data_IF_237218232073
#
_entry.id   IF_237218232073
#
_cell.length_a   1.000
_cell.length_b   1.000
_cell.length_c   1.000
_cell.angle_alpha   90.00
_cell.angle_beta   90.00
_cell.angle_gamma   90.00
#
_symmetry.space_group_name_H-M   'P 1'
#
loop_
_entity.id
_entity.type
_entity.pdbx_description
1 polymer ?
#
# COMPACT_ATOMS: atom_id res chain seq x y z
N UNK A 1 7.67 23.45 14.95
CA UNK A 1 7.07 23.13 13.35
C UNK A 1 6.59 22.36 12.55
N UNK A 2 7.81 20.94 12.42
CA UNK A 2 7.40 19.51 11.65
C UNK A 2 5.83 18.99 12.32
N UNK A 3 6.07 18.47 14.05
CA UNK A 3 4.66 17.91 14.81
C UNK A 3 3.32 19.03 14.37
N UNK A 4 3.60 20.22 14.48
CA UNK A 4 2.61 20.70 14.42
C UNK A 4 1.90 20.75 12.70
N UNK A 5 2.56 20.79 11.68
CA UNK A 5 1.90 20.04 10.13
C UNK A 5 1.49 18.56 10.60
N UNK A 6 2.09 17.79 11.23
CA UNK A 6 1.54 16.51 11.71
C UNK A 6 0.29 16.03 12.47
N UNK A 7 0.18 17.21 13.54
CA UNK A 7 -0.82 17.04 14.31
C UNK A 7 -1.99 17.58 13.33
N UNK A 8 -1.77 18.73 12.42
CA UNK A 8 -2.75 19.44 11.57
C UNK A 8 -3.29 18.35 10.69
N UNK A 9 -2.38 17.28 9.69
CA UNK A 9 -2.65 16.27 9.16
C UNK A 9 -3.53 15.15 9.66
N UNK A 10 -3.19 14.84 10.77
CA UNK A 10 -3.64 13.99 11.92
C UNK A 10 -5.43 14.45 12.30
N UNK A 11 -5.63 15.78 12.56
CA UNK A 11 -6.85 16.31 12.96
C UNK A 11 -7.70 16.85 11.49
N UNK A 12 -6.90 16.68 10.31
CA UNK A 12 -7.78 17.12 8.93
C UNK A 12 -8.30 15.48 8.45
N UNK A 13 -7.50 14.66 9.04
CA UNK A 13 -7.57 12.94 8.22
C UNK A 13 -8.96 12.88 9.39
N UNK A 14 -8.69 12.68 10.41
CA UNK A 14 -9.90 12.19 11.61
C UNK A 14 -10.99 13.29 11.26
N UNK A 15 -11.00 14.84 11.17
CA UNK A 15 -12.07 15.22 10.69
C UNK A 15 -12.33 14.73 9.15
N UNK A 16 -12.35 14.47 8.23
CA UNK A 16 -13.00 13.99 6.88
C UNK A 16 -13.44 12.71 7.12
N UNK A 17 -12.98 11.42 8.05
CA UNK A 17 -13.71 10.21 8.44
C UNK A 17 -14.55 10.21 8.76
N UNK A 18 -14.66 11.48 10.18
CA UNK A 18 -16.15 11.33 10.86
C UNK A 18 -17.19 12.18 10.32
N UNK A 19 -16.73 13.39 9.40
CA UNK A 19 -17.29 14.15 8.82
C UNK A 19 -18.29 12.57 7.30
N UNK A 20 -17.19 11.91 6.66
CA UNK A 20 -17.96 11.30 6.29
C UNK A 20 -19.28 9.89 6.56
N UNK A 21 -18.49 9.79 8.19
CA UNK A 21 -19.82 9.09 8.98
C UNK A 21 -20.57 9.36 8.88
N UNK A 22 -21.60 10.67 8.68
CA UNK A 22 -22.61 10.63 8.11
C UNK A 22 -23.84 10.27 7.12
N UNK A 23 -22.33 9.90 6.13
CA UNK A 23 -23.18 8.94 4.96
C UNK A 23 -23.34 7.85 5.04
N UNK A 24 -23.16 7.24 5.98
CA UNK A 24 -23.19 5.85 6.47
C UNK A 24 -24.84 5.83 7.28
N UNK A 25 -25.91 4.89 6.74
CA UNK A 25 -27.14 4.55 7.51
C UNK A 25 -27.50 3.44 7.38
N UNK A 26 -26.94 2.40 6.04
CA UNK A 26 -26.76 1.02 6.38
C UNK A 26 -25.54 -0.05 6.44
N UNK A 27 -25.86 -1.29 6.23
CA UNK A 27 -24.42 -2.17 5.96
C UNK A 27 -24.02 -2.44 4.17
N UNK A 28 -24.82 -1.66 3.32
CA UNK A 28 -24.16 -1.50 2.31
C UNK A 28 -23.60 0.10 2.06
N UNK A 29 -23.90 0.98 3.08
CA UNK A 29 -22.83 2.11 2.88
C UNK A 29 -21.93 2.28 3.71
N UNK A 30 -21.89 1.20 4.82
CA UNK A 30 -20.60 0.93 5.79
C UNK A 30 -19.67 0.13 4.97
N UNK A 31 -19.96 -1.10 4.00
CA UNK A 31 -18.97 -2.42 3.54
C UNK A 31 -18.44 -1.51 2.33
N UNK A 32 -19.40 -1.11 1.38
CA UNK A 32 -18.87 -0.73 0.18
C UNK A 32 -19.31 0.62 -0.60
N UNK A 33 -19.79 1.50 0.64
CA UNK A 33 -20.36 2.95 0.21
C UNK A 33 -21.24 3.04 -0.71
N UNK A 34 -21.98 2.32 -0.55
CA UNK A 34 -23.38 2.16 -1.43
C UNK A 34 -23.35 1.97 -2.61
N UNK A 35 -21.88 1.43 -2.93
CA UNK A 35 -21.80 1.27 -4.42
C UNK A 35 -21.57 2.63 -5.25
N UNK A 36 -21.40 3.47 -4.57
CA UNK A 36 -21.34 5.02 -5.48
C UNK A 36 -19.82 6.17 -5.71
N UNK A 37 -19.01 5.21 -5.51
CA UNK A 37 -17.65 6.20 -5.53
C UNK A 37 -17.33 5.93 -6.84
N UNK A 38 -17.36 7.34 -7.25
CA UNK A 38 -16.32 8.15 -8.63
C UNK A 38 -15.28 7.41 -8.74
N UNK A 39 -15.04 7.87 -10.38
CA UNK A 39 -13.58 6.91 -11.01
C UNK A 39 -12.34 7.64 -10.08
N UNK A 40 -12.37 8.76 -9.44
CA UNK A 40 -10.88 8.88 -8.88
C UNK A 40 -11.07 9.08 -7.52
N UNK A 41 -12.19 8.82 -6.73
CA UNK A 41 -12.16 8.05 -5.43
C UNK A 41 -11.97 6.81 -5.77
N UNK A 42 -12.87 6.00 -6.22
CA UNK A 42 -12.06 4.65 -6.50
C UNK A 42 -10.71 4.22 -6.87
N UNK A 43 -10.44 4.92 -7.72
CA UNK A 43 -8.76 4.82 -8.66
C UNK A 43 -7.64 5.26 -6.93
N UNK A 44 -8.21 6.41 -6.41
CA UNK A 44 -6.98 6.96 -4.97
C UNK A 44 -7.11 5.92 -3.93
N UNK A 45 -8.61 5.12 -3.74
CA UNK A 45 -8.61 3.67 -2.53
C UNK A 45 -7.73 2.77 -2.83
N UNK A 46 -7.93 2.62 -4.43
CA UNK A 46 -7.14 0.98 -5.11
C UNK A 46 -5.55 1.54 -5.05
N UNK A 47 -4.95 2.60 -5.08
CA UNK A 47 -3.98 3.43 -4.75
C UNK A 47 -3.51 3.45 -3.43
N UNK A 48 -3.89 3.93 -2.36
CA UNK A 48 -3.86 4.24 -1.07
C UNK A 48 -3.65 2.92 -0.30
N UNK A 49 -4.77 2.08 -0.77
CA UNK A 49 -4.42 0.23 -0.18
C UNK A 49 -3.01 -0.25 -0.32
N UNK A 50 -2.54 -0.04 -1.62
CA UNK A 50 -1.25 -0.95 -1.97
C UNK A 50 -0.36 0.11 -1.56
N UNK A 51 -0.30 1.08 -1.90
CA UNK A 51 0.68 1.93 -1.56
C UNK A 51 0.82 2.24 0.42
N UNK A 52 1.54 1.70 0.46
CA UNK A 52 1.54 1.39 2.08
C UNK A 52 2.91 1.23 2.92
N UNK A 53 3.15 1.17 4.20
CA UNK A 53 4.37 1.66 4.84
C UNK A 53 5.57 0.46 3.88
N UNK A 54 4.92 -0.72 3.42
CA UNK A 54 5.48 -2.01 3.00
C UNK A 54 6.59 -1.06 1.47
N UNK A 55 5.99 -1.10 0.83
CA UNK A 55 5.85 -0.08 -0.55
C UNK A 55 7.08 1.08 -0.08
N UNK A 56 6.87 1.87 0.68
CA UNK A 56 7.94 3.56 0.44
C UNK A 56 8.95 3.04 1.53
N UNK A 57 8.85 1.69 2.76
CA UNK A 57 9.93 1.46 3.64
C UNK A 57 11.05 0.14 2.71
N UNK A 58 10.09 -1.02 2.82
CA UNK A 58 10.34 -2.77 2.98
C UNK A 58 11.47 -2.46 1.29
N UNK A 59 10.27 -2.16 0.55
CA UNK A 59 10.42 -2.43 -0.96
C UNK A 59 11.61 -1.53 -1.44
N UNK A 60 11.86 -0.21 -1.26
CA UNK A 60 12.95 0.24 -1.70
C UNK A 60 14.60 0.15 -0.85
N UNK A 61 14.21 -0.55 0.66
CA UNK A 61 15.44 -1.05 1.54
C UNK A 61 15.82 -2.46 0.69
N UNK A 62 14.77 -2.96 -0.20
CA UNK A 62 15.16 -4.60 -0.96
C UNK A 62 15.50 -4.15 -2.28
N UNK A 63 15.25 -3.18 -2.99
CA UNK A 63 15.44 -2.41 -4.10
C UNK A 63 17.35 -2.12 -3.84
N UNK A 64 17.50 -1.75 -3.03
CA UNK A 64 18.92 -1.21 -2.55
C UNK A 64 20.01 -2.09 -2.32
N UNK A 65 19.58 -3.47 -1.62
CA UNK A 65 20.14 -4.38 -1.46
C UNK A 65 20.28 -5.49 -3.08
N UNK A 66 18.99 -6.12 -3.47
CA UNK A 66 19.52 -6.83 -4.33
C UNK A 66 18.96 -6.49 -5.86
N UNK A 67 18.41 -5.06 -5.60
CA UNK A 67 17.74 -4.28 -7.16
C UNK A 67 16.81 -4.96 -7.85
N UNK A 68 16.41 -4.72 -9.13
CA UNK A 68 15.17 -5.01 -9.57
C UNK A 68 14.58 -6.58 -9.09
N UNK A 69 15.75 -7.33 -9.19
CA UNK A 69 15.38 -9.11 -9.57
C UNK A 69 14.68 -9.41 -7.70
N UNK A 70 15.26 -8.38 -6.92
CA UNK A 70 14.66 -8.48 -5.43
C UNK A 70 13.19 -7.94 -5.16
N UNK A 71 12.81 -7.00 -5.88
CA UNK A 71 11.54 -6.31 -5.85
C UNK A 71 10.42 -6.54 -6.85
N UNK A 72 10.52 -8.04 -7.37
CA UNK A 72 9.12 -8.91 -8.16
C UNK A 72 8.13 -9.21 -7.64
N UNK A 73 8.16 -9.06 -6.26
CA UNK A 73 6.84 -9.18 -5.55
C UNK A 73 6.08 -7.88 -5.34
N UNK A 74 6.55 -7.21 -5.09
CA UNK A 74 5.89 -5.51 -5.02
C UNK A 74 7.21 -4.49 -5.59
N UNK A 75 6.92 -4.09 -6.43
CA UNK A 75 6.08 -3.75 -7.07
C UNK A 75 5.24 -4.12 -8.65
N UNK A 76 6.09 -5.45 -9.01
CA UNK A 76 5.22 -6.01 -9.87
C UNK A 76 4.55 -7.20 -9.67
N UNK A 77 4.53 -7.74 -8.82
CA UNK A 77 3.78 -8.83 -8.29
C UNK A 77 2.46 -8.27 -8.05
N UNK A 78 1.89 -6.98 -7.12
CA UNK A 78 1.13 -6.38 -6.92
C UNK A 78 -0.04 -5.61 -8.08
N UNK A 79 1.23 -4.60 -8.73
CA UNK A 79 0.23 -4.54 -9.96
C UNK A 79 0.08 -5.34 -11.32
N UNK A 80 0.72 -6.60 -11.64
CA UNK A 80 -0.03 -7.60 -12.03
C UNK A 80 -1.43 -7.89 -11.47
N UNK A 81 -1.45 -8.13 -10.18
CA UNK A 81 -2.68 -8.80 -9.24
C UNK A 81 -3.47 -7.96 -9.85
N UNK A 82 -3.51 -6.78 -9.47
CA UNK A 82 -4.63 -5.16 -9.88
C UNK A 82 -5.09 -5.65 -11.45
N UNK A 83 -4.07 -5.29 -12.40
CA UNK A 83 -4.40 -5.39 -13.65
C UNK A 83 -5.09 -6.43 -14.27
N UNK A 84 -5.14 -7.91 -13.52
CA UNK A 84 -5.99 -8.86 -14.15
C UNK A 84 -7.35 -8.71 -13.28
N UNK A 85 -7.01 -8.95 -12.04
CA UNK A 85 -8.62 -8.32 -11.19
C UNK A 85 -8.97 -7.48 -12.22
N UNK A 86 -8.53 -5.93 -12.85
CA UNK A 86 -9.31 -4.94 -13.27
C UNK A 86 -10.11 -5.66 -14.94
N UNK A 87 -9.03 -6.26 -15.72
CA UNK A 87 -9.45 -6.95 -16.89
C UNK A 87 -10.49 -8.04 -16.80
N UNK A 88 -9.91 -8.83 -16.00
CA UNK A 88 -11.20 -10.55 -15.80
C UNK A 88 -11.45 -10.29 -14.89
N UNK A 89 -11.64 -10.18 -13.66
CA UNK A 89 -12.58 -10.11 -12.94
C UNK A 89 -13.75 -9.00 -11.90
N UNK A 90 -13.18 -7.99 -12.19
CA UNK A 90 -13.79 -6.93 -11.68
C UNK A 90 -15.16 -6.46 -12.20
N UNK A 91 -15.81 -6.78 -13.56
CA UNK A 91 -16.66 -6.87 -14.31
C UNK A 91 -17.72 -7.91 -13.32
N UNK A 92 -17.07 -8.91 -13.36
CA UNK A 92 -17.72 -10.13 -12.65
C UNK A 92 -18.20 -10.13 -11.00
N UNK A 93 -16.96 -9.83 -10.28
CA UNK A 93 -17.55 -9.12 -8.98
C UNK A 93 -18.41 -8.16 -9.17
N UNK A 94 -18.15 -6.98 -9.53
CA UNK A 94 -19.11 -6.00 -9.72
C UNK A 94 -20.73 -7.07 -9.96
N UNK A 95 -20.50 -7.07 -11.12
CA UNK A 95 -22.40 -7.51 -11.19
C UNK A 95 -23.20 -8.92 -10.06
N UNK A 96 -22.01 -9.22 -8.92
CA UNK A 96 -22.79 -10.35 -8.70
C UNK A 96 -23.51 -9.63 -7.34
N UNK A 97 -23.03 -8.06 -7.23
CA UNK A 97 -24.12 -7.39 -6.14
C UNK A 97 -23.46 -7.96 -4.44
N UNK A 98 -22.29 -8.32 -4.44
CA UNK A 98 -22.12 -8.89 -3.14
C UNK A 98 -21.36 -8.14 -1.84
N UNK A 99 -21.53 -7.91 -0.72
CA UNK A 99 -20.96 -7.51 0.40
C UNK A 99 -19.64 -8.04 0.54
N UNK A 100 -19.52 -9.24 0.64
CA UNK A 100 -17.87 -9.47 0.46
C UNK A 100 -17.82 -10.80 -0.06
N UNK A 101 -16.22 -10.47 -0.48
CA UNK A 101 -15.62 -11.96 -1.24
C UNK A 101 -16.42 -13.45 -0.27
N UNK A 102 -16.26 -13.57 0.74
CA UNK A 102 -17.05 -14.71 1.72
C UNK A 102 -18.45 -15.00 1.55
N UNK A 103 -19.22 -13.90 1.10
CA UNK A 103 -20.67 -14.07 0.28
C UNK A 103 -20.83 -15.07 -1.05
N UNK A 104 -19.21 -14.61 -2.09
CA UNK A 104 -19.45 -15.58 -3.31
C UNK A 104 -19.09 -16.68 -3.05
N UNK A 105 -18.24 -17.14 -1.55
CA UNK A 105 -17.69 -19.00 -1.68
C UNK A 105 -19.12 -19.20 -0.52
N UNK A 106 -19.67 -18.71 -0.16
CA UNK A 106 -21.24 -18.90 0.00
C UNK A 106 -22.24 -19.19 -0.85
N UNK A 107 -22.32 -18.61 -1.54
CA UNK A 107 -23.17 -18.62 -2.97
C UNK A 107 -22.49 -19.82 -3.64
N UNK A 108 -21.46 -19.87 -3.64
CA UNK A 108 -20.85 -21.22 -4.70
C UNK A 108 -20.70 -22.43 -4.17
N UNK A 109 -20.40 -22.55 -2.97
CA UNK A 109 -20.30 -23.58 -1.97
C UNK A 109 -21.30 -23.83 -1.39
N UNK A 110 -21.21 -23.30 0.21
CA UNK A 110 -21.77 -23.03 1.19
C UNK A 110 -20.93 -22.81 2.61
N UNK A 111 -22.02 -22.41 3.35
CA UNK A 111 -21.85 -21.36 4.73
C UNK A 111 -20.80 -22.19 5.33
N UNK A 112 -20.45 -23.68 5.16
CA UNK A 112 -19.18 -23.52 6.24
C UNK A 112 -17.80 -23.25 5.51
N UNK A 113 -17.73 -23.37 3.96
CA UNK A 113 -16.49 -22.64 3.35
C UNK A 113 -16.49 -20.95 3.34
N UNK A 114 -17.74 -20.89 3.53
CA UNK A 114 -17.57 -19.09 3.29
C UNK A 114 -16.93 -18.74 4.79
N UNK A 115 -17.05 -19.62 6.03
CA UNK A 115 -16.64 -18.89 7.49
C UNK A 115 -15.26 -18.81 7.53
N UNK A 116 -14.75 -20.73 7.21
CA UNK A 116 -13.10 -20.99 7.05
C UNK A 116 -12.39 -19.63 6.18
N UNK A 117 -12.95 -19.50 4.92
CA UNK A 117 -12.36 -18.45 4.07
C UNK A 117 -12.36 -17.50 4.56
N UNK A 118 -13.51 -16.17 5.16
CA UNK A 118 -13.43 -15.26 6.50
C UNK A 118 -12.95 -15.14 7.21
N UNK A 119 -12.71 -16.28 7.88
CA UNK A 119 -11.35 -16.30 9.27
C UNK A 119 -10.38 -16.22 8.29
N UNK A 120 -10.08 -17.51 7.46
CA UNK A 120 -8.23 -17.51 7.11
C UNK A 120 -8.08 -15.83 6.43
N UNK A 121 -8.76 -15.25 5.29
CA UNK A 121 -8.75 -13.76 5.11
C UNK A 121 -8.78 -13.29 6.20
N UNK A 122 -9.28 -13.05 7.69
CA UNK A 122 -9.28 -12.42 8.32
C UNK A 122 -7.41 -12.72 8.90
N UNK A 123 -7.67 -13.84 9.43
CA UNK A 123 -5.69 -13.98 9.80
C UNK A 123 -4.98 -12.99 8.82
N UNK A 124 -5.03 -13.33 7.78
CA UNK A 124 -4.13 -12.93 6.75
C UNK A 124 -3.98 -11.61 6.67
N UNK A 125 -4.75 -10.69 6.81
CA UNK A 125 -3.96 -9.22 7.15
C UNK A 125 -3.86 -8.89 8.40
N UNK A 126 -3.71 -9.42 9.70
CA UNK A 126 -3.21 -9.38 10.94
C UNK A 126 -1.79 -9.05 10.75
N UNK A 127 -0.94 -9.70 9.66
CA UNK A 127 0.41 -9.34 9.41
C UNK A 127 0.44 -7.91 8.69
N UNK A 128 -0.37 -7.77 7.44
CA UNK A 128 -0.02 -6.80 6.63
C UNK A 128 -0.40 -5.36 7.63
N UNK A 129 -1.62 -5.41 8.45
CA UNK A 129 -2.27 -4.57 9.58
C UNK A 129 -0.94 -4.48 10.56
N UNK A 130 -0.65 -5.15 10.89
CA UNK A 130 0.56 -4.86 12.03
C UNK A 130 1.68 -4.35 11.46
N UNK A 131 2.41 -4.53 10.24
CA UNK A 131 3.33 -3.59 10.04
C UNK A 131 2.66 -2.32 9.15
N UNK A 132 2.02 -2.08 9.02
CA UNK A 132 1.68 -0.82 9.03
C UNK A 132 1.22 0.31 10.02
N UNK A 133 1.07 -0.63 10.87
CA UNK A 133 0.65 -0.10 12.30
C UNK A 133 1.86 0.44 13.27
N UNK A 134 3.32 -0.70 13.19
CA UNK A 134 4.58 -0.64 13.67
C UNK A 134 4.87 0.40 12.50
N UNK A 135 5.00 0.71 11.28
CA UNK A 135 5.62 2.07 10.60
C UNK A 135 5.44 2.83 11.23
N UNK A 136 3.66 3.08 11.45
CA UNK A 136 3.18 4.32 11.68
C UNK A 136 3.58 4.73 13.35
N UNK A 137 3.76 4.10 14.28
CA UNK A 137 4.54 4.16 15.60
C UNK A 137 6.00 4.38 15.38
N UNK A 138 6.82 3.88 14.33
CA UNK A 138 8.14 4.08 14.07
C UNK A 138 8.18 5.74 13.77
N UNK A 139 7.32 6.51 13.02
CA UNK A 139 7.17 7.69 12.46
C UNK A 139 6.43 8.52 13.92
N UNK A 140 6.04 8.35 14.86
CA UNK A 140 5.87 8.85 15.70
C UNK A 140 7.06 9.04 16.98
N UNK A 141 7.67 7.84 17.24
CA UNK A 141 8.43 7.55 17.83
C UNK A 141 9.92 8.64 16.99
N UNK A 142 10.12 8.56 15.69
CA UNK A 142 11.18 9.51 15.06
C UNK A 142 10.86 10.86 15.31
N UNK A 143 9.51 11.35 14.95
CA UNK A 143 9.23 12.76 14.77
C UNK A 143 9.23 13.65 16.52
N UNK A 144 9.05 12.69 17.30
CA UNK A 144 9.09 12.98 18.68
C UNK A 144 10.55 12.72 19.47
N UNK A 145 11.81 12.42 18.40
CA UNK A 145 12.85 12.41 19.03
C UNK A 145 13.06 11.11 19.96
N UNK A 146 12.02 10.25 20.24
CA UNK A 146 11.73 8.89 21.57
C UNK A 146 11.52 9.50 22.19
N UNK A 147 10.73 10.47 22.32
CA UNK A 147 9.63 11.07 23.48
C UNK A 147 8.37 10.01 23.63
N UNK A 148 8.08 9.60 22.48
CA UNK A 148 6.79 8.69 22.36
C UNK A 148 7.63 7.55 22.06
N UNK A 149 7.38 6.47 23.31
CA UNK A 149 8.05 4.77 22.85
C UNK A 149 7.22 4.33 21.88
N UNK A 150 7.72 3.64 20.54
CA UNK A 150 7.42 2.50 19.96
C UNK A 150 6.26 1.83 19.93
N UNK A 151 5.81 1.35 20.90
CA UNK A 151 4.68 0.43 21.69
C UNK A 151 3.72 1.76 21.88
N UNK A 152 3.83 2.40 22.40
CA UNK A 152 2.69 4.17 22.69
C UNK A 152 2.57 4.08 21.34
N UNK A 153 3.12 4.88 20.66
CA UNK A 153 3.29 5.17 19.19
C UNK A 153 1.94 4.19 18.08
N UNK A 154 2.46 2.91 18.38
CA UNK A 154 1.52 1.54 17.69
C UNK A 154 0.23 1.63 18.59
N UNK A 155 -0.22 1.79 19.41
CA UNK A 155 -1.28 1.82 20.16
C UNK A 155 -1.84 3.24 20.03
N UNK A 156 -1.23 4.58 19.83
CA UNK A 156 -1.73 6.02 19.40
C UNK A 156 -2.20 5.99 17.71
N UNK A 157 -1.49 5.43 17.29
CA UNK A 157 -1.85 5.24 15.85
C UNK A 157 -3.15 4.28 14.98
N UNK A 158 -2.98 2.87 16.25
CA UNK A 158 -4.37 2.12 15.93
C UNK A 158 -5.54 3.11 16.17
N UNK A 159 -5.62 3.54 17.57
CA UNK A 159 -6.80 4.28 18.27
C UNK A 159 -7.45 5.13 17.00
N UNK A 160 -6.34 5.84 16.36
CA UNK A 160 -6.87 6.90 15.35
C UNK A 160 -7.36 7.07 14.35
N UNK A 161 -6.62 5.47 13.78
CA UNK A 161 -7.32 4.81 12.87
C UNK A 161 -8.65 4.46 12.84
N UNK A 162 -8.33 3.15 13.76
CA UNK A 162 -9.98 2.50 14.22
C UNK A 162 -11.10 3.79 14.81
N UNK A 163 -10.48 5.04 14.98
CA UNK A 163 -11.57 6.10 15.57
C UNK A 163 -11.83 6.68 14.53
N UNK A 164 -11.69 6.70 13.25
CA UNK A 164 -12.57 7.58 11.80
C UNK A 164 -12.73 5.92 11.02
N UNK A 165 -12.48 4.35 11.50
CA UNK A 165 -12.60 3.74 10.25
C UNK A 165 -13.71 2.78 10.80
N UNK A 166 -14.07 2.83 12.09
CA UNK A 166 -15.00 1.94 12.59
C UNK A 166 -16.30 2.99 12.68
N UNK A 167 -16.43 3.68 12.87
CA UNK A 167 -17.54 4.99 12.56
C UNK A 167 -17.72 5.30 11.14
N UNK A 168 -16.95 5.08 10.04
CA UNK A 168 -16.92 6.03 8.86
C UNK A 168 -17.10 4.79 7.81
N UNK A 169 -16.74 3.80 7.98
CA UNK A 169 -16.78 2.22 7.02
C UNK A 169 -16.01 3.00 5.68
N UNK A 170 -16.45 2.15 4.77
CA UNK A 170 -15.79 2.35 3.00
C UNK A 170 -16.20 4.30 2.98
N UNK A 171 -16.66 4.68 3.25
CA UNK A 171 -17.12 6.14 3.01
C UNK A 171 -16.00 7.00 3.62
N UNK A 172 -15.72 6.66 4.63
CA UNK A 172 -14.18 7.33 5.37
C UNK A 172 -13.20 7.10 5.07
N UNK A 173 -13.05 5.98 4.57
CA UNK A 173 -11.86 5.22 4.26
C UNK A 173 -11.39 6.02 2.56
N UNK A 174 -12.52 5.97 2.09
CA UNK A 174 -12.87 6.33 0.89
C UNK A 174 -11.90 8.05 0.72
N UNK A 175 -12.66 8.37 1.36
CA UNK A 175 -12.81 10.28 1.40
C UNK A 175 -11.07 10.34 1.90
N UNK A 176 -11.00 9.56 2.95
CA UNK A 176 -9.19 9.83 3.50
C UNK A 176 -8.48 9.19 2.63
N UNK A 177 -8.83 8.22 2.03
CA UNK A 177 -7.70 7.74 0.68
C UNK A 177 -7.54 8.64 0.09
N UNK A 178 -8.39 8.97 -0.52
CA UNK A 178 -8.70 10.71 -1.47
C UNK A 178 -7.29 11.50 -1.04
N UNK A 179 -7.70 12.26 -0.15
CA UNK A 179 -6.97 13.09 0.50
C UNK A 179 -5.41 12.60 1.09
N UNK A 180 -5.14 11.45 1.33
CA UNK A 180 -4.06 11.16 1.70
C UNK A 180 -3.21 10.88 0.29
N UNK A 181 -3.98 10.18 -0.69
CA UNK A 181 -3.14 9.49 -1.98
C UNK A 181 -2.40 11.12 -3.00
N UNK A 182 -3.25 12.02 -2.59
CA UNK A 182 -3.01 13.45 -2.96
C UNK A 182 -1.66 14.19 -2.18
N UNK A 183 -1.88 13.80 -1.21
CA UNK A 183 -0.50 14.20 0.02
C UNK A 183 0.75 13.51 -0.40
N UNK A 184 0.33 12.00 -0.28
CA UNK A 184 1.68 10.97 -0.69
C UNK A 184 2.61 11.38 -1.97
N UNK A 185 1.19 11.48 -3.07
CA UNK A 185 1.72 11.86 -4.35
C UNK A 185 2.32 13.06 -4.38
N UNK A 186 1.96 14.06 -3.78
CA UNK A 186 2.93 15.80 -4.01
C UNK A 186 4.09 15.71 -2.97
N UNK A 187 3.75 15.07 -1.85
CA UNK A 187 4.96 14.99 -1.08
C UNK A 187 6.23 14.16 -1.51
N UNK A 188 5.51 12.72 -1.77
CA UNK A 188 7.10 11.85 -2.14
C UNK A 188 7.83 12.35 -3.61
N UNK A 189 6.89 13.10 -4.23
CA UNK A 189 7.64 13.88 -5.64
C UNK A 189 8.71 14.77 -5.00
N UNK A 190 8.36 15.62 -4.25
CA UNK A 190 8.70 16.66 -3.78
C UNK A 190 10.60 16.59 -3.30
N UNK A 191 10.09 15.47 -2.51
CA UNK A 191 11.38 14.81 -1.82
C UNK A 191 11.83 14.24 -2.58
N UNK A 192 11.75 13.23 -3.65
CA UNK A 192 12.68 12.07 -5.00
C UNK A 192 12.87 13.64 -5.65
N UNK A 193 12.35 14.99 -5.56
CA UNK A 193 13.16 16.20 -6.34
C UNK A 193 14.38 16.88 -5.53
N UNK A 194 14.24 17.15 -4.77
CA UNK A 194 15.14 17.85 -3.30
C UNK A 194 16.55 16.57 -2.87
N UNK A 195 15.89 15.17 -3.01
CA UNK A 195 16.93 14.20 -2.57
C UNK A 195 17.75 14.27 -3.96
N UNK A 196 17.13 14.17 -5.32
CA UNK A 196 17.82 13.93 -6.58
C UNK A 196 18.91 15.06 -6.95
N UNK A 197 18.01 16.40 -6.35
CA UNK A 197 19.35 17.07 -6.67
C UNK A 197 20.44 17.15 -5.86
N UNK A 198 20.48 17.15 -4.65
CA UNK A 198 21.67 17.02 -3.57
C UNK A 198 22.51 15.78 -4.42
N UNK A 199 21.95 15.04 -4.54
CA UNK A 199 22.76 13.76 -5.19
C UNK A 199 23.67 14.15 -6.41
N UNK A 200 23.32 14.98 -6.95
CA UNK A 200 24.20 15.82 -8.12
C UNK A 200 23.11 15.33 -9.47
N UNK A 201 21.47 15.36 -9.45
CA UNK A 201 20.78 15.17 -10.12
C UNK A 201 20.55 14.02 -10.79
N UNK A 202 19.07 13.43 -11.27
CA UNK A 202 17.92 12.16 -11.48
C UNK A 202 19.20 11.09 -12.51
N UNK A 203 19.99 11.96 -13.08
CA UNK A 203 20.60 11.31 -14.71
C UNK A 203 21.50 10.65 -13.46
N UNK A 204 22.38 11.29 -12.87
CA UNK A 204 23.37 10.48 -11.98
C UNK A 204 22.87 9.33 -10.99
N UNK A 205 21.95 9.61 -10.56
CA UNK A 205 21.20 8.42 -9.50
C UNK A 205 21.35 7.20 -10.19
N UNK A 206 20.44 7.43 -11.71
CA UNK A 206 20.54 6.36 -12.44
C UNK A 206 21.07 5.95 -13.00
N UNK A 207 22.12 6.07 -13.82
CA UNK A 207 23.71 5.86 -14.01
C UNK A 207 24.35 4.76 -13.04
N UNK A 208 24.54 5.88 -11.59
CA UNK A 208 25.24 4.65 -10.08
C UNK A 208 24.47 3.67 -10.36
N UNK A 209 22.63 3.33 -10.84
CA UNK A 209 22.29 2.16 -10.27
C UNK A 209 22.30 1.46 -11.53
N UNK A 210 22.63 2.11 -12.71
CA UNK A 210 22.93 1.28 -13.91
C UNK A 210 24.39 0.32 -13.84
N UNK A 211 25.18 1.38 -13.22
CA UNK A 211 26.41 0.86 -13.24
C UNK A 211 26.42 -0.36 -11.71
N UNK A 212 25.63 -0.16 -10.69
CA UNK A 212 25.80 -0.86 -9.44
C UNK A 212 24.77 -2.56 -10.08
N UNK A 213 24.70 -2.53 -10.81
CA UNK A 213 23.73 -3.56 -11.81
C UNK A 213 22.34 -3.82 -11.04
N UNK A 214 21.77 -2.52 -10.43
CA UNK A 214 20.64 -3.06 -10.31
C UNK A 214 19.32 -2.74 -10.71
N UNK A 215 19.74 -3.08 -12.22
CA UNK A 215 18.35 -3.35 -12.78
C UNK A 215 18.30 -4.72 -13.37
N UNK A 216 19.44 -5.38 -13.11
CA UNK A 216 19.58 -6.90 -13.69
C UNK A 216 17.92 -7.45 -12.71
N UNK A 217 17.32 -7.41 -13.94
CA UNK A 217 15.69 -7.95 -13.04
C UNK A 217 15.39 -9.62 -13.27
N UNK A 218 16.39 -10.73 -14.29
CA UNK A 218 15.98 -11.54 -14.07
C UNK A 218 17.40 -12.76 -13.39
N UNK A 219 16.95 -13.84 -12.28
CA UNK A 219 17.70 -14.52 -11.70
C UNK A 219 18.91 -15.02 -12.49
N UNK A 220 20.32 -14.55 -12.18
CA UNK A 220 21.38 -15.39 -13.21
C UNK A 220 21.67 -16.58 -12.05
N UNK A 221 20.72 -17.19 -11.20
CA UNK A 221 21.30 -18.90 -10.63
C UNK A 221 20.43 -19.65 -11.34
N UNK A 222 20.63 -21.00 -10.75
CA UNK A 222 19.59 -22.01 -10.68
C UNK A 222 18.60 -22.10 -10.68
N UNK A 223 18.02 -23.34 -10.39
CA UNK A 223 16.37 -23.35 -10.63
C UNK A 223 15.89 -23.19 -9.24
N UNK A 224 17.05 -22.94 -8.04
CA UNK A 224 16.55 -22.85 -6.67
C UNK A 224 15.88 -21.24 -7.00
N UNK A 225 16.82 -20.40 -7.05
CA UNK A 225 16.83 -18.84 -7.49
C UNK A 225 15.22 -18.32 -8.65
N UNK A 226 15.21 -19.14 -9.74
CA UNK A 226 14.18 -19.33 -10.93
C UNK A 226 12.83 -19.45 -9.81
N UNK A 227 12.87 -20.40 -8.80
CA UNK A 227 11.82 -21.08 -8.13
C UNK A 227 11.05 -20.14 -7.54
N UNK A 228 12.17 -19.03 -6.80
CA UNK A 228 11.97 -18.37 -5.80
C UNK A 228 11.85 -16.96 -6.26
N UNK A 229 12.04 -16.76 -7.20
CA UNK A 229 11.91 -15.32 -8.10
C UNK A 229 10.19 -15.97 -8.60
N UNK A 230 9.86 -16.85 -8.93
CA UNK A 230 8.70 -17.36 -9.51
C UNK A 230 7.34 -17.29 -8.55
N UNK A 231 7.79 -17.71 -7.55
CA UNK A 231 7.05 -18.31 -6.32
C UNK A 231 6.71 -16.36 -5.76
N UNK A 232 8.14 -16.09 -5.90
CA UNK A 232 7.70 -14.47 -4.98
C UNK A 232 6.71 -13.61 -5.69
N UNK A 233 6.68 -13.65 -7.14
CA UNK A 233 6.04 -13.15 -7.89
C UNK A 233 4.36 -13.72 -7.78
N UNK A 234 4.19 -14.95 -7.80
CA UNK A 234 2.86 -15.49 -8.21
C UNK A 234 2.43 -15.49 -6.79
N UNK A 235 2.89 -15.35 -6.07
CA UNK A 235 2.33 -15.42 -4.09
C UNK A 235 1.56 -13.70 -4.16
N UNK A 236 2.41 -12.68 -5.06
CA UNK A 236 1.23 -11.48 -4.77
C UNK A 236 0.42 -11.17 -6.00
N UNK A 237 1.11 -11.39 -7.19
CA UNK A 237 0.13 -11.20 -8.45
C UNK A 237 -0.52 -12.18 -8.88
N UNK A 238 -1.36 -13.50 -8.03
CA UNK A 238 -1.89 -14.34 -8.08
C UNK A 238 -2.55 -14.96 -6.64
N UNK A 239 -1.80 -14.40 -6.02
CA UNK A 239 -2.53 -15.29 -4.35
C UNK A 239 -3.11 -14.28 -3.76
N UNK A 240 -3.11 -12.67 -4.51
CA UNK A 240 -3.87 -11.80 -3.52
C UNK A 240 -5.25 -11.36 -4.38
N UNK A 241 -5.43 -12.06 -5.73
CA UNK A 241 -6.77 -12.01 -6.27
C UNK A 241 -8.05 -12.36 -5.34
N UNK A 242 -8.05 -13.35 -4.48
CA UNK A 242 -9.40 -13.72 -3.84
C UNK A 242 -9.47 -12.86 -2.54
N UNK A 243 -8.32 -11.67 -2.17
CA UNK A 243 -8.78 -10.97 -0.93
C UNK A 243 -9.61 -9.61 -1.07
N UNK A 244 -9.92 -9.61 -0.09
CA UNK A 244 -11.00 -8.59 0.31
C UNK A 244 -11.42 -7.32 0.04
N UNK A 245 -10.02 -6.76 0.43
CA UNK A 245 -9.82 -5.60 0.09
C UNK A 245 -10.09 -5.42 -1.58
N UNK A 246 -9.73 -6.27 -2.60
CA UNK A 246 -9.93 -5.99 -3.57
C UNK A 246 -11.01 -6.21 -4.06
N UNK A 247 -11.62 -6.73 -3.79
CA UNK A 247 -13.54 -7.52 -3.88
C UNK A 247 -14.07 -5.95 -3.43
N UNK A 248 -13.81 -5.98 -2.33
CA UNK A 248 -14.61 -4.10 -1.90
C UNK A 248 -14.01 -3.40 -2.75
N UNK A 249 -12.89 -2.65 -3.01
CA UNK A 249 -12.85 -1.70 -3.93
C UNK A 249 -13.57 -1.61 -5.05
N UNK A 250 -13.75 -2.84 -5.96
CA UNK A 250 -14.14 -3.05 -7.11
C UNK A 250 -15.57 -2.98 -6.58
N UNK A 251 -16.33 -3.60 -5.50
CA UNK A 251 -17.91 -3.33 -5.53
C UNK A 251 -18.27 -2.04 -5.12
N UNK A 252 -17.27 -1.25 -4.77
CA UNK A 252 -17.72 0.16 -4.31
C UNK A 252 -17.45 1.18 -5.32
N UNK A 253 -17.42 0.46 -6.59
CA UNK A 253 -17.48 1.62 -7.59
C UNK A 253 -19.07 1.95 -7.70
N UNK A 254 -19.13 3.25 -8.61
CA UNK A 254 -20.68 3.46 -8.74
C UNK A 254 -21.07 3.09 -10.13
N UNK A 255 -20.63 2.31 -10.84
CA UNK A 255 -20.82 1.45 -11.84
C UNK A 255 -19.64 0.69 -12.65
N UNK A 256 -19.88 -0.39 -13.74
CA UNK A 256 -19.00 -1.36 -13.53
C UNK A 256 -18.00 -0.80 -14.41
N UNK A 257 -18.37 -0.06 -14.89
CA UNK A 257 -16.85 0.78 -16.18
C UNK A 257 -15.89 1.54 -14.79
N UNK A 258 -16.41 2.07 -14.31
CA UNK A 258 -15.37 2.78 -13.07
C UNK A 258 -15.13 1.47 -11.92
N UNK A 259 -15.66 0.40 -11.82
CA UNK A 259 -14.92 -1.07 -11.61
C UNK A 259 -13.78 -1.15 -11.95
N UNK A 260 -14.12 -1.44 -13.36
CA UNK A 260 -12.91 -1.61 -14.27
C UNK A 260 -11.65 -0.94 -14.28
N UNK A 261 -12.17 0.64 -14.61
CA UNK A 261 -11.09 1.87 -14.85
C UNK A 261 -10.32 2.14 -13.51
N UNK A 262 -11.42 2.35 -12.46
CA UNK A 262 -10.84 2.75 -10.95
C UNK A 262 -9.46 1.78 -10.70
N UNK A 263 -9.77 0.43 -10.76
CA UNK A 263 -8.79 -0.98 -10.23
C UNK A 263 -7.53 -0.68 -11.23
N UNK A 264 -7.79 -0.53 -12.73
CA UNK A 264 -6.72 -0.41 -13.71
C UNK A 264 -5.75 0.81 -13.45
N UNK A 265 -6.41 2.35 -13.53
CA UNK A 265 -5.97 3.11 -13.40
C UNK A 265 -5.33 3.01 -12.05
N UNK A 266 -5.85 2.20 -10.56
CA UNK A 266 -5.29 2.41 -9.39
C UNK A 266 -3.93 1.91 -9.47
N UNK A 267 -3.73 0.64 -9.88
CA UNK A 267 -2.60 -0.31 -10.33
C UNK A 267 -1.84 0.00 -10.99
N UNK A 268 -2.22 0.85 -12.56
CA UNK A 268 -0.85 1.85 -13.12
C UNK A 268 -0.37 3.02 -12.32
N UNK A 269 -0.89 3.46 -11.54
CA UNK A 269 -0.66 4.77 -10.90
C UNK A 269 0.07 4.57 -9.71
N UNK A 270 -0.12 3.21 -9.01
CA UNK A 270 0.49 2.16 -8.20
C UNK A 270 1.90 1.81 -8.22
N UNK A 271 1.83 1.14 -9.96
CA UNK A 271 3.37 0.99 -10.48
C UNK A 271 4.44 2.09 -10.23
N UNK A 272 3.69 3.14 -11.14
CA UNK A 272 4.27 3.80 -11.49
C UNK A 272 5.06 4.75 -10.48
N UNK A 273 4.32 5.12 -9.18
CA UNK A 273 4.88 5.69 -8.14
C UNK A 273 5.44 4.63 -7.32
N UNK A 274 5.31 3.48 -7.25
CA UNK A 274 6.51 2.32 -6.17
C UNK A 274 7.99 2.67 -6.61
N UNK A 275 7.95 3.35 -7.59
CA UNK A 275 9.82 3.55 -8.07
C UNK A 275 9.97 4.65 -7.76
N UNK A 276 9.42 5.70 -6.90
CA UNK A 276 9.52 7.00 -6.18
C UNK A 276 10.50 7.23 -5.14
N UNK A 277 9.72 5.91 -3.82
CA UNK A 277 10.37 5.55 -2.96
C UNK A 277 12.03 5.15 -3.02
N UNK A 278 11.98 4.31 -3.83
CA UNK A 278 13.35 3.67 -4.33
C UNK A 278 14.30 4.01 -4.61
N UNK A 279 13.71 5.00 -5.55
CA UNK A 279 14.72 6.19 -6.03
C UNK A 279 15.20 7.37 -5.29
N UNK A 280 14.43 7.78 -3.92
CA UNK A 280 14.66 8.69 -2.74
C UNK A 280 15.73 7.94 -2.25
N UNK A 281 15.39 6.57 -2.08
CA UNK A 281 16.31 5.71 -1.02
C UNK A 281 17.78 5.51 -1.71
N UNK A 282 17.94 5.15 -3.00
CA UNK A 282 18.78 5.21 -3.84
C UNK A 282 19.55 6.16 -3.55
N UNK A 283 19.33 7.67 -4.40
CA UNK A 283 19.59 8.87 -3.94
C UNK A 283 20.67 9.22 -2.71
N UNK A 284 19.42 8.91 -1.51
CA UNK A 284 19.95 9.15 -0.32
C UNK A 284 21.57 8.54 0.28
N UNK A 285 21.53 7.03 -0.23
CA UNK A 285 22.77 6.37 -0.11
C UNK A 285 23.63 6.83 -0.92
N UNK A 286 23.68 7.31 -2.43
CA UNK A 286 24.30 8.35 -2.81
C UNK A 286 25.33 9.42 -2.36
N UNK A 287 24.32 10.19 -1.46
CA UNK A 287 24.36 11.14 -0.69
C UNK A 287 25.39 11.00 0.52
N UNK A 288 24.99 9.48 1.17
CA UNK A 288 25.28 9.08 2.39
C UNK A 288 25.91 8.00 2.62
N UNK A 289 26.85 7.61 2.41
CA UNK A 289 26.96 6.09 2.07
C UNK A 289 27.30 5.46 3.54
N UNK A 290 27.36 6.40 4.37
CA UNK A 290 26.76 5.38 5.74
C UNK A 290 25.81 5.19 6.16
N UNK A 291 24.62 5.57 5.50
CA UNK A 291 23.18 5.12 5.44
C UNK A 291 23.38 3.26 4.92
N UNK A 292 24.53 3.15 4.29
CA UNK A 292 24.31 1.49 3.93
C UNK A 292 24.48 0.46 5.15
N UNK A 293 24.55 1.16 6.18
CA UNK A 293 25.18 0.34 7.41
C UNK A 293 23.88 -0.35 7.68
N UNK A 294 22.93 0.23 7.42
CA UNK A 294 21.36 0.40 8.31
C UNK A 294 20.93 -0.98 7.09
N UNK A 295 21.23 -1.49 5.92
CA UNK A 295 20.62 -2.18 5.23
C UNK A 295 21.07 -3.70 5.38
N UNK A 296 22.25 -3.25 6.09
CA UNK A 296 22.52 -4.84 6.93
C UNK A 296 21.96 -5.36 8.38
N UNK A 297 21.04 -4.14 8.73
CA UNK A 297 20.64 -4.58 9.99
C UNK A 297 19.11 -6.16 9.99
N UNK A 298 19.33 -6.66 10.92
CA UNK A 298 18.67 -7.80 10.85
C UNK A 298 17.36 -7.53 11.51
N UNK A 299 17.11 -6.57 12.03
CA UNK A 299 15.85 -5.85 12.75
C UNK A 299 15.22 -4.66 11.36
N UNK A 300 14.17 -5.17 10.65
CA UNK A 300 13.29 -4.70 9.61
C UNK A 300 13.05 -3.19 10.36
N UNK A 301 13.09 -2.91 11.64
CA UNK A 301 12.55 -1.38 11.96
C UNK A 301 13.89 -0.60 12.23
N UNK A 302 14.77 -0.92 12.04
CA UNK A 302 16.53 -0.40 11.75
C UNK A 302 16.90 -0.26 10.78
N UNK A 303 16.23 -1.30 9.55
CA UNK A 303 16.44 -0.61 8.42
C UNK A 303 15.21 0.34 7.43
N UNK A 304 14.08 0.43 8.36
CA UNK A 304 13.21 1.71 7.90
C UNK A 304 13.48 2.80 8.28
N UNK A 305 14.86 2.97 9.34
CA UNK A 305 15.48 4.07 9.49
C UNK A 305 16.41 4.98 8.26
N UNK A 306 16.37 4.17 6.81
CA UNK A 306 16.97 4.18 5.82
C UNK A 306 16.28 5.67 5.09
N UNK A 307 14.58 5.96 5.53
CA UNK A 307 13.60 7.07 4.97
C UNK A 307 13.38 7.90 6.14
#
# INVERSE_FOLDING_TARGET
>A
MLIAFVVLYLVVTIAIGLWAAKRVHDSKDYVVAGRSLPLYMNTATVFATWFGAETVLSVSAEYAKNGLGGVIADPFGSSFCLVIVALFFARAFYRMDLLTIGDFYRKRYNRPIEIVTSVVITFSYLGWTSAQMTALGLAFSTLSNGAIPLPLGIVLGAAVVLGYTVWGGMWSVALTDLFQSVMIIIGVTLVAWVVGDMAGGAGKVIAAAAEAGKFDFWPKGGAKEWLAFGTAWLTLAIGSVPQQDIFQRVTSAKDEKTAVRGTLLGGVVYFSFAFVPIFIVYAGLLIAPSLASYLSAEDAREMQKLL
#
